data_IF_731916207722
#
_entry.id   IF_731916207722
#
_cell.length_a   1.000
_cell.length_b   1.000
_cell.length_c   1.000
_cell.angle_alpha   90.00
_cell.angle_beta   90.00
_cell.angle_gamma   90.00
#
_symmetry.space_group_name_H-M   'P 1'
#
loop_
_entity.id
_entity.type
_entity.pdbx_description
1 polymer ?
#
# COMPACT_ATOMS: atom_id res chain seq x y z
N UNK A 1 -19.50 -35.54 9.70
CA UNK A 1 -19.83 -33.96 9.57
C UNK A 1 -17.97 -33.27 9.55
N UNK A 2 -17.98 -32.99 8.43
CA UNK A 2 -16.74 -32.46 7.35
C UNK A 2 -16.95 -31.35 7.13
N UNK A 3 -16.75 -30.17 7.83
CA UNK A 3 -17.22 -28.74 8.25
C UNK A 3 -16.12 -28.26 6.52
N UNK A 4 -15.83 -28.45 5.46
CA UNK A 4 -14.97 -28.10 4.09
C UNK A 4 -15.21 -25.98 4.21
N UNK A 5 -14.43 -25.73 4.94
CA UNK A 5 -14.65 -24.22 4.63
C UNK A 5 -13.84 -23.67 3.29
N UNK A 6 -15.30 -23.48 2.27
CA UNK A 6 -15.13 -22.97 1.15
C UNK A 6 -14.50 -21.88 1.29
N UNK A 7 -13.40 -21.30 0.76
CA UNK A 7 -12.56 -20.38 -0.27
C UNK A 7 -12.86 -19.75 -0.72
N UNK A 8 -13.80 -19.04 -0.71
CA UNK A 8 -14.48 -18.15 -1.58
C UNK A 8 -13.42 -17.64 -3.00
N UNK A 9 -13.73 -17.77 -4.07
CA UNK A 9 -12.36 -17.36 -5.00
C UNK A 9 -11.49 -15.92 -4.86
N UNK A 10 -12.66 -15.58 -4.42
CA UNK A 10 -12.20 -14.04 -3.36
C UNK A 10 -11.39 -13.83 -2.11
N UNK A 11 -11.20 -14.89 -1.39
CA UNK A 11 -10.51 -15.24 -0.72
C UNK A 11 -8.91 -15.18 -0.64
N UNK A 12 -8.20 -14.19 -0.03
CA UNK A 12 -6.75 -14.75 0.30
C UNK A 12 -5.84 -13.48 0.00
N UNK A 13 -4.13 -13.55 -0.15
CA UNK A 13 -3.36 -12.24 -0.09
C UNK A 13 -3.37 -11.79 -1.42
N UNK A 14 -3.25 -10.11 -1.79
CA UNK A 14 -3.51 -9.42 -2.52
C UNK A 14 -2.18 -8.82 -2.46
N UNK A 15 -1.04 -8.64 -3.14
CA UNK A 15 0.15 -8.01 -3.07
C UNK A 15 -0.16 -6.65 -4.27
N UNK A 16 0.32 -5.44 -4.31
CA UNK A 16 0.09 -4.39 -5.18
C UNK A 16 1.56 -3.32 -4.53
N UNK A 17 2.23 -3.60 -6.02
CA UNK A 17 3.42 -2.92 -5.56
C UNK A 17 2.92 -0.98 -6.28
N UNK A 18 3.67 -0.32 -5.30
CA UNK A 18 3.09 1.26 -5.65
C UNK A 18 4.33 1.80 -6.15
N UNK A 19 4.18 1.78 -7.14
CA UNK A 19 5.54 2.15 -7.94
C UNK A 19 5.17 3.70 -8.64
N UNK A 20 6.48 4.94 -8.80
CA UNK A 20 6.15 5.65 -9.62
C UNK A 20 6.99 6.75 -8.99
N UNK A 21 6.10 8.12 -9.18
CA UNK A 21 6.90 9.58 -8.80
C UNK A 21 5.83 10.41 -7.64
N UNK A 22 6.17 11.65 -7.48
CA UNK A 22 5.74 12.18 -6.20
C UNK A 22 4.12 11.92 -6.14
N UNK A 23 3.41 11.84 -7.41
CA UNK A 23 2.03 11.63 -7.58
C UNK A 23 1.29 10.13 -6.11
N UNK A 24 2.46 9.57 -6.80
CA UNK A 24 2.40 8.05 -5.88
C UNK A 24 2.67 8.19 -4.70
N UNK A 25 4.20 8.38 -3.87
CA UNK A 25 4.25 8.92 -2.92
C UNK A 25 3.85 9.74 -1.72
N UNK A 26 3.16 10.75 -2.04
CA UNK A 26 1.73 11.48 -1.71
C UNK A 26 2.56 12.37 -0.87
N UNK A 27 1.72 13.77 -0.54
CA UNK A 27 2.03 14.81 -0.16
C UNK A 27 1.05 15.80 0.50
N UNK A 28 -0.34 14.84 0.19
CA UNK A 28 -1.06 15.34 1.06
C UNK A 28 -0.98 15.68 2.44
N UNK A 29 -2.14 16.21 3.21
CA UNK A 29 -1.83 17.03 4.67
C UNK A 29 -1.93 15.38 5.34
N UNK A 30 -1.02 15.32 6.31
CA UNK A 30 -1.16 14.05 7.25
C UNK A 30 -2.90 14.18 7.95
N UNK A 31 -3.46 13.39 8.36
CA UNK A 31 -4.66 13.50 9.42
C UNK A 31 -3.83 13.48 10.82
N UNK A 32 -4.38 13.86 11.89
CA UNK A 32 -4.21 13.77 13.28
C UNK A 32 -3.58 11.80 13.27
N UNK A 33 -2.71 11.86 14.70
CA UNK A 33 -2.91 10.35 14.59
C UNK A 33 -4.21 9.41 14.87
N UNK A 34 -4.95 10.52 16.31
CA UNK A 34 -6.35 9.61 16.13
C UNK A 34 -6.91 9.79 15.00
N UNK A 35 -7.70 10.58 14.06
CA UNK A 35 -8.26 10.13 12.87
C UNK A 35 -7.25 8.75 12.20
N UNK A 36 -6.16 8.88 11.98
CA UNK A 36 -5.25 7.73 11.64
C UNK A 36 -5.81 6.47 11.62
N UNK A 37 -5.56 6.42 13.07
CA UNK A 37 -5.93 4.92 13.97
C UNK A 37 -7.34 4.94 13.92
N UNK A 38 -8.47 5.71 13.67
CA UNK A 38 -9.55 5.53 13.54
C UNK A 38 -9.84 5.01 12.16
N UNK A 39 -9.06 5.05 11.09
CA UNK A 39 -9.26 4.74 9.68
C UNK A 39 -8.33 3.21 9.79
N UNK A 40 -7.63 2.83 10.68
CA UNK A 40 -7.19 1.79 10.45
C UNK A 40 -8.21 0.48 9.76
N UNK A 41 -7.62 -0.36 9.07
CA UNK A 41 -8.35 -1.60 8.60
C UNK A 41 -6.74 -2.95 8.70
N UNK A 42 -7.11 -3.57 9.95
CA UNK A 42 -6.31 -4.46 9.99
C UNK A 42 -5.68 -5.90 9.04
N UNK A 43 -7.10 -5.46 7.92
CA UNK A 43 -6.61 -6.48 6.46
C UNK A 43 -5.63 -5.58 5.39
N UNK A 44 -5.72 -4.72 5.73
CA UNK A 44 -4.39 -3.93 4.62
C UNK A 44 -3.54 -3.57 5.41
N UNK A 45 -2.21 -4.41 4.85
CA UNK A 45 -0.34 -4.30 5.14
C UNK A 45 0.16 -3.20 4.80
N UNK A 46 1.21 -2.89 5.08
CA UNK A 46 2.20 -2.10 4.39
C UNK A 46 3.64 -2.75 4.55
N UNK A 47 4.59 -3.10 3.57
CA UNK A 47 6.20 -3.42 3.64
C UNK A 47 7.01 -1.98 3.83
N UNK A 48 7.36 -2.17 5.19
CA UNK A 48 8.25 -1.04 6.11
C UNK A 48 9.86 -1.81 5.70
N UNK A 49 10.02 -2.40 4.82
CA UNK A 49 11.71 -2.60 4.33
C UNK A 49 11.77 -4.14 5.68
N UNK A 50 13.31 -3.50 6.25
CA UNK A 50 13.75 -4.23 7.56
C UNK A 50 12.61 -4.87 8.38
N UNK A 51 11.84 -4.08 8.81
CA UNK A 51 11.02 -4.24 9.68
C UNK A 51 9.75 -4.72 9.36
N UNK A 52 9.57 -5.54 8.41
CA UNK A 52 8.80 -6.02 7.64
C UNK A 52 7.50 -5.81 7.28
N UNK A 53 5.94 -6.55 7.87
CA UNK A 53 5.00 -5.98 7.15
C UNK A 53 3.86 -5.45 8.41
N UNK A 54 3.32 -3.92 8.57
CA UNK A 54 3.04 -3.43 8.92
C UNK A 54 1.38 -3.04 9.07
N UNK A 55 0.46 -2.60 10.56
CA UNK A 55 -0.38 -2.34 9.43
C UNK A 55 -0.06 -1.03 9.13
N UNK A 56 -1.23 -0.84 7.66
CA UNK A 56 -0.96 0.75 6.74
C UNK A 56 -1.81 1.59 7.20
N UNK A 57 -0.90 2.80 7.25
CA UNK A 57 -1.38 3.88 7.26
C UNK A 57 -0.39 5.20 6.93
N UNK A 58 -1.21 6.11 6.32
CA UNK A 58 0.03 7.02 5.74
C UNK A 58 0.24 8.08 6.65
N UNK A 59 1.90 7.93 5.86
CA UNK A 59 2.84 7.99 4.69
C UNK A 59 2.83 6.56 4.53
N UNK A 60 2.38 5.81 3.04
CA UNK A 60 3.11 4.84 2.89
C UNK A 60 4.14 4.66 2.15
N UNK A 61 4.63 5.67 1.79
CA UNK A 61 6.26 6.12 1.12
C UNK A 61 6.80 7.13 2.47
N UNK A 62 8.19 6.81 2.70
CA UNK A 62 9.44 7.09 3.28
C UNK A 62 10.41 8.01 2.29
N UNK A 63 10.32 8.08 0.85
CA UNK A 63 11.07 8.84 -0.39
C UNK A 63 11.32 9.97 -0.04
N UNK A 64 10.98 11.13 1.04
CA UNK A 64 11.40 12.17 1.39
C UNK A 64 10.56 12.48 2.63
N UNK A 65 11.00 13.51 3.25
CA UNK A 65 10.86 14.42 4.68
C UNK A 65 9.15 14.52 4.31
N UNK A 66 8.82 14.91 3.40
CA UNK A 66 7.62 15.81 2.67
C UNK A 66 6.57 14.65 2.64
N UNK A 67 6.89 13.37 2.73
CA UNK A 67 5.69 12.42 2.42
C UNK A 67 4.72 12.71 3.21
N UNK A 68 3.66 12.45 2.70
CA UNK A 68 1.73 12.95 3.29
C UNK A 68 0.69 11.59 2.38
N UNK A 69 -0.09 11.69 2.66
CA UNK A 69 -1.27 11.00 2.07
C UNK A 69 -0.75 10.62 0.77
N UNK A 70 -1.57 10.07 0.18
CA UNK A 70 -0.88 9.26 -1.02
C UNK A 70 -2.45 8.12 -1.71
N UNK A 71 -2.18 7.43 -3.00
CA UNK A 71 -4.02 7.29 -3.22
C UNK A 71 -3.50 5.92 -2.69
N UNK A 72 -2.52 4.86 -2.01
CA UNK A 72 -2.68 3.42 -1.59
C UNK A 72 -3.09 3.05 -0.58
N UNK A 73 -3.75 4.10 0.11
CA UNK A 73 -4.81 3.57 1.15
C UNK A 73 -5.72 3.49 0.95
N UNK A 74 -6.61 4.66 0.08
CA UNK A 74 -7.87 5.03 -0.45
C UNK A 74 -8.18 4.07 -1.66
N UNK A 75 -6.79 3.35 -2.40
CA UNK A 75 -6.95 1.99 -3.18
C UNK A 75 -7.39 1.06 -2.80
N UNK A 76 -6.15 0.55 -1.50
CA UNK A 76 -6.61 -0.41 -0.94
C UNK A 76 -7.99 -0.72 -0.20
N UNK A 77 -8.45 0.06 0.40
CA UNK A 77 -9.89 0.10 0.85
C UNK A 77 -11.06 0.02 -0.28
N UNK A 78 -10.93 0.37 -1.44
CA UNK A 78 -11.65 0.72 -2.81
C UNK A 78 -12.03 -0.89 -3.21
N UNK A 79 -10.85 -1.29 -3.08
CA UNK A 79 -10.56 -2.95 -3.32
C UNK A 79 -10.90 -3.47 -2.59
N UNK A 80 -10.66 -3.59 -1.28
CA UNK A 80 -10.70 -4.58 0.10
C UNK A 80 -12.66 -4.75 -0.40
N UNK A 81 -13.16 -3.25 -0.52
CA UNK A 81 -14.62 -3.62 -0.29
C UNK A 81 -15.36 -4.13 -0.97
N UNK A 82 -14.48 -4.54 -2.12
CA UNK A 82 -15.22 -5.62 -3.28
C UNK A 82 -14.51 -7.06 -3.41
N UNK A 83 -13.60 -7.75 -2.40
CA UNK A 83 -13.49 -8.66 -2.18
C UNK A 83 -13.79 -9.47 -0.79
N UNK A 84 -13.78 -10.76 -0.65
CA UNK A 84 -14.30 -11.18 -0.03
C UNK A 84 -14.01 -10.99 1.38
N UNK A 85 -14.52 -11.46 2.80
CA UNK A 85 -14.50 -11.48 4.39
C UNK A 85 -12.52 -11.74 4.47
N UNK A 86 -12.53 -12.96 3.84
CA UNK A 86 -11.25 -13.46 3.84
C UNK A 86 -9.80 -12.99 3.23
N UNK A 87 -10.38 -11.92 2.33
CA UNK A 87 -9.29 -10.88 1.81
C UNK A 87 -8.32 -10.08 2.62
N UNK A 88 -7.13 -10.21 2.21
CA UNK A 88 -6.18 -8.86 2.70
C UNK A 88 -5.15 -8.20 1.93
N UNK A 89 -5.02 -7.45 1.48
CA UNK A 89 -4.36 -6.47 1.15
C UNK A 89 -3.11 -6.42 1.64
N UNK A 90 -1.61 -6.30 0.81
CA UNK A 90 -0.74 -6.01 1.22
C UNK A 90 0.27 -4.85 0.28
N UNK A 91 0.40 -3.74 0.63
CA UNK A 91 1.29 -2.53 -0.52
C UNK A 91 2.60 -2.71 -0.34
N UNK A 92 3.41 -2.41 -1.39
CA UNK A 92 4.91 -2.55 -1.36
C UNK A 92 5.05 -1.01 -1.96
N UNK A 93 5.44 -0.13 -0.93
CA UNK A 93 5.78 0.95 -1.26
C UNK A 93 7.26 1.15 -2.09
N UNK A 94 7.32 1.34 -3.57
CA UNK A 94 8.13 1.55 -4.08
C UNK A 94 8.49 3.19 -5.11
N UNK A 95 7.37 3.86 -5.06
CA UNK A 95 7.61 5.29 -5.56
C UNK A 95 8.76 6.19 -5.02
N UNK A 96 9.72 6.88 -5.88
CA UNK A 96 10.41 7.97 -5.48
C UNK A 96 10.41 9.17 -6.47
N UNK A 97 9.88 10.26 -5.36
CA UNK A 97 9.36 11.65 -6.03
C UNK A 97 10.20 12.34 -6.76
N UNK A 98 9.94 13.22 -7.72
CA UNK A 98 11.27 13.29 -8.40
C UNK A 98 11.73 12.88 -9.52
N UNK A 99 11.99 11.64 -9.95
CA UNK A 99 12.51 10.93 -10.21
C UNK A 99 11.74 10.88 -11.94
N UNK A 100 13.16 10.73 -12.69
CA UNK A 100 12.66 11.47 -14.20
C UNK A 100 12.42 9.29 -14.66
N UNK A 101 11.31 9.00 -15.94
CA UNK A 101 11.12 7.93 -16.10
C UNK A 101 12.69 7.10 -16.74
N UNK A 102 13.58 7.64 -16.96
CA UNK A 102 14.63 7.07 -17.56
C UNK A 102 15.15 6.44 -16.75
N UNK A 103 15.48 7.04 -15.10
CA UNK A 103 15.06 6.00 -14.03
C UNK A 103 14.66 4.35 -13.59
N UNK A 104 13.46 4.51 -14.34
CA UNK A 104 12.89 3.47 -14.25
C UNK A 104 12.91 2.39 -15.36
N UNK A 105 14.04 2.64 -16.53
CA UNK A 105 14.65 1.76 -17.36
C UNK A 105 14.73 0.48 -16.87
N UNK A 106 13.82 -0.62 -17.46
CA UNK A 106 14.70 -1.92 -17.48
C UNK A 106 16.47 -2.37 -18.14
N UNK A 107 16.67 -1.41 -18.56
CA UNK A 107 17.94 -1.30 -18.87
C UNK A 107 18.81 -0.27 -18.57
N UNK A 108 18.96 -1.13 -17.27
CA UNK A 108 19.91 -0.24 -16.07
C UNK A 108 19.71 0.89 -15.61
N UNK A 109 18.38 1.05 -15.23
CA UNK A 109 17.37 2.25 -14.28
C UNK A 109 17.65 1.93 -13.07
N UNK A 110 18.62 2.42 -12.13
CA UNK A 110 18.76 1.94 -10.83
C UNK A 110 17.28 2.00 -9.59
N UNK A 111 16.15 2.37 -10.20
CA UNK A 111 14.84 2.58 -9.49
C UNK A 111 14.05 0.93 -10.24
N UNK A 112 14.47 0.46 -11.23
CA UNK A 112 13.83 -0.84 -12.06
C UNK A 112 14.25 -2.06 -11.22
#
# INVERSE_FOLDING_TARGET
HDGGVGHSAEDGVFVFLLAGQSNMSGRGTLPSPSAAAAFADPRIRVWRGPDGWAPAADPLHADKPTAGVGPGLAFARAVLARLGEGAEIRLVPAAVGGSEIARWSPRGGDLF
#
